data_IF_191643137291
#
_entry.id   IF_191643137291
#
_cell.length_a   1.000
_cell.length_b   1.000
_cell.length_c   1.000
_cell.angle_alpha   90.00
_cell.angle_beta   90.00
_cell.angle_gamma   90.00
#
_symmetry.space_group_name_H-M   'P 1'
#
loop_
_entity.id
_entity.type
_entity.pdbx_description
1 polymer ?
#
# COMPACT_ATOMS: atom_id res chain seq x y z
N UNK A 1 -21.87 -7.87 6.70
CA UNK A 1 -21.04 -8.59 6.28
C UNK A 1 -19.72 -7.90 6.35
N UNK A 2 -18.57 -8.38 7.18
CA UNK A 2 -17.38 -7.75 7.64
C UNK A 2 -16.34 -8.68 7.12
N UNK A 3 -15.79 -8.79 5.92
CA UNK A 3 -14.88 -9.50 5.52
C UNK A 3 -13.36 -9.29 5.72
N UNK A 4 -12.98 -10.60 7.06
CA UNK A 4 -11.70 -10.03 6.74
C UNK A 4 -10.64 -11.16 6.17
N UNK A 5 -9.60 -10.37 5.07
CA UNK A 5 -8.84 -10.82 4.12
C UNK A 5 -7.63 -10.82 4.14
N UNK A 6 -6.91 -12.27 4.42
CA UNK A 6 -5.63 -12.28 4.70
C UNK A 6 -5.16 -12.62 3.08
N UNK A 7 -4.41 -11.85 2.26
CA UNK A 7 -4.22 -12.04 1.02
C UNK A 7 -2.15 -12.98 1.18
N UNK A 8 -2.01 -13.87 0.35
CA UNK A 8 -1.11 -14.44 0.64
C UNK A 8 -0.22 -13.90 -0.48
N UNK A 9 1.02 -13.87 0.04
CA UNK A 9 2.34 -12.72 -0.98
C UNK A 9 3.40 -13.58 -1.93
N UNK A 10 2.93 -13.31 -3.44
CA UNK A 10 4.79 -13.50 -3.98
C UNK A 10 5.27 -13.12 -4.51
N UNK A 11 6.19 -13.03 -4.08
CA UNK A 11 7.28 -12.07 -4.16
C UNK A 11 8.23 -12.48 -5.72
N UNK A 12 8.25 -11.22 -6.29
CA UNK A 12 9.04 -11.22 -7.47
C UNK A 12 10.45 -10.23 -7.43
N UNK A 13 11.16 -10.02 -6.96
CA UNK A 13 12.17 -9.62 -6.22
C UNK A 13 13.38 -9.35 -7.87
N UNK A 14 13.14 -7.96 -8.54
CA UNK A 14 13.55 -7.70 -9.61
C UNK A 14 14.64 -6.76 -9.05
N UNK A 15 16.35 -7.11 -8.95
CA UNK A 15 17.34 -6.28 -8.91
C UNK A 15 17.85 -5.73 -9.61
N UNK A 16 18.60 -4.39 -9.31
CA UNK A 16 19.45 -3.65 -10.54
C UNK A 16 20.33 -3.18 -9.75
N UNK A 17 21.54 -3.67 -10.28
CA UNK A 17 22.89 -3.32 -10.36
C UNK A 17 23.61 -1.76 -11.18
N UNK A 18 24.21 -1.47 -10.71
CA UNK A 18 25.34 -0.77 -11.26
C UNK A 18 25.23 0.27 -12.43
N UNK A 19 26.28 1.03 -12.58
CA UNK A 19 27.98 1.63 -12.55
C UNK A 19 28.10 2.83 -12.83
N UNK A 20 28.78 3.81 -12.56
CA UNK A 20 29.40 4.94 -13.50
C UNK A 20 28.76 6.20 -13.79
N UNK A 21 29.29 7.11 -14.22
CA UNK A 21 30.44 7.84 -13.46
C UNK A 21 30.39 9.68 -14.23
N UNK A 22 31.55 10.41 -13.20
CA UNK A 22 31.40 11.87 -13.43
C UNK A 22 32.32 11.71 -14.62
N UNK A 23 32.70 12.86 -15.67
CA UNK A 23 33.62 14.03 -14.97
C UNK A 23 32.62 15.12 -15.00
N UNK A 24 33.88 16.28 -14.28
CA UNK A 24 33.61 17.65 -14.31
C UNK A 24 33.53 18.63 -15.47
N UNK A 25 32.88 19.67 -15.98
CA UNK A 25 33.47 21.08 -16.51
C UNK A 25 32.38 22.19 -16.39
N UNK A 26 32.87 23.38 -15.79
CA UNK A 26 32.21 24.74 -15.84
C UNK A 26 32.25 25.51 -17.11
N UNK A 27 31.55 26.22 -17.80
CA UNK A 27 31.58 27.67 -17.71
C UNK A 27 30.78 28.61 -17.30
N UNK A 28 31.04 29.40 -16.90
CA UNK A 28 30.22 30.92 -16.40
C UNK A 28 29.83 31.34 -18.10
N UNK A 29 28.82 31.69 -18.46
CA UNK A 29 28.13 32.51 -18.89
C UNK A 29 26.98 33.50 -18.20
N UNK A 30 27.62 34.72 -18.63
CA UNK A 30 26.36 35.66 -17.93
C UNK A 30 26.16 36.15 -19.63
N UNK A 31 24.86 36.48 -19.93
CA UNK A 31 23.74 37.74 -20.52
C UNK A 31 22.15 37.33 -20.38
N UNK A 32 21.44 38.33 -20.01
CA UNK A 32 20.17 39.04 -20.50
C UNK A 32 19.09 38.70 -21.32
N UNK A 33 18.16 38.57 -20.68
CA UNK A 33 16.85 39.15 -21.08
C UNK A 33 16.54 38.53 -23.10
N UNK A 34 15.56 37.91 -23.05
CA UNK A 34 14.18 38.37 -23.58
C UNK A 34 12.94 37.89 -23.33
N UNK A 35 12.12 38.92 -23.33
CA UNK A 35 10.33 37.88 -22.33
C UNK A 35 9.74 37.93 -24.43
N UNK A 36 9.26 36.86 -24.45
CA UNK A 36 8.87 36.27 -25.68
C UNK A 36 7.76 35.00 -25.04
N UNK A 37 6.44 36.06 -24.99
CA UNK A 37 4.94 35.43 -25.00
C UNK A 37 4.83 34.33 -26.06
N UNK A 38 5.28 33.25 -25.85
CA UNK A 38 4.11 31.68 -26.75
C UNK A 38 3.68 30.99 -25.32
N UNK A 39 2.62 30.84 -25.77
CA UNK A 39 1.13 30.22 -25.18
C UNK A 39 1.50 28.82 -25.84
N UNK A 40 1.89 27.63 -25.04
CA UNK A 40 1.71 26.72 -25.90
C UNK A 40 0.30 25.97 -25.59
N UNK A 41 -0.15 25.99 -27.25
CA UNK A 41 -1.20 24.94 -26.51
C UNK A 41 -0.91 23.61 -26.48
N UNK A 42 -0.67 23.01 -25.19
CA UNK A 42 -0.21 21.29 -25.37
C UNK A 42 -0.97 20.83 -25.18
N UNK A 43 -1.72 20.32 -26.31
CA UNK A 43 -2.93 19.37 -27.06
C UNK A 43 -2.19 18.04 -25.94
N UNK A 44 -2.52 17.94 -24.70
CA UNK A 44 -2.44 16.34 -23.95
C UNK A 44 -2.84 15.21 -24.69
N UNK A 45 -2.48 14.40 -25.14
CA UNK A 45 -2.62 13.46 -25.91
C UNK A 45 -3.10 12.68 -24.68
N UNK A 46 -3.87 12.12 -24.30
CA UNK A 46 -4.44 11.39 -23.16
C UNK A 46 -3.83 9.81 -23.08
N UNK A 47 -2.97 9.38 -22.63
CA UNK A 47 -2.67 8.33 -22.29
C UNK A 47 -3.52 8.01 -21.54
N UNK A 48 -4.37 6.59 -22.25
CA UNK A 48 -4.96 6.20 -21.11
C UNK A 48 -3.87 4.98 -20.64
N UNK A 49 -4.06 4.98 -19.59
CA UNK A 49 -3.77 3.94 -18.74
C UNK A 49 -3.89 3.19 -18.82
N UNK A 50 -3.70 1.67 -19.20
CA UNK A 50 -3.96 0.52 -19.75
C UNK A 50 -4.11 0.09 -17.98
N UNK A 51 -5.40 -0.30 -17.82
CA UNK A 51 -5.57 -0.92 -16.76
C UNK A 51 -5.62 -2.61 -16.59
N UNK A 52 -3.99 -2.53 -16.21
CA UNK A 52 -3.84 -3.93 -15.81
C UNK A 52 -5.05 -5.10 -15.47
N UNK A 53 -5.72 -5.62 -16.59
CA UNK A 53 -6.72 -6.55 -16.12
C UNK A 53 -6.55 -7.41 -14.82
N UNK A 54 -7.02 -7.44 -13.63
CA UNK A 54 -7.05 -8.19 -12.99
C UNK A 54 -7.38 -9.82 -13.63
N UNK A 55 -6.14 -10.49 -13.70
CA UNK A 55 -6.16 -11.77 -13.69
C UNK A 55 -6.98 -12.82 -12.94
N UNK A 56 -8.32 -12.72 -12.45
CA UNK A 56 -8.78 -14.01 -11.58
C UNK A 56 -9.27 -14.77 -12.55
N UNK A 57 -8.93 -15.86 -11.96
CA UNK A 57 -9.71 -16.98 -12.74
C UNK A 57 -10.68 -17.66 -11.76
N UNK A 58 -11.86 -17.36 -12.09
CA UNK A 58 -12.75 -17.88 -11.32
C UNK A 58 -13.73 -18.91 -11.32
N UNK A 59 -13.38 -19.81 -9.63
CA UNK A 59 -14.08 -19.16 -8.74
C UNK A 59 -13.14 -18.43 -8.15
N UNK A 60 -13.20 -17.24 -7.75
CA UNK A 60 -12.07 -16.48 -6.58
C UNK A 60 -12.23 -17.49 -5.30
N UNK A 61 -11.49 -18.02 -4.56
CA UNK A 61 -11.66 -18.83 -3.34
C UNK A 61 -11.99 -17.86 -2.23
N UNK A 62 -13.13 -18.10 -0.89
CA UNK A 62 -13.77 -16.88 -0.30
C UNK A 62 -12.68 -17.18 0.61
N UNK A 63 -12.77 -15.81 1.09
CA UNK A 63 -11.51 -15.54 2.55
C UNK A 63 -12.43 -16.05 3.53
N UNK A 64 -11.25 -17.07 4.35
CA UNK A 64 -11.96 -17.30 5.99
C UNK A 64 -11.99 -16.44 6.81
N UNK A 65 -12.87 -16.80 7.52
CA UNK A 65 -13.16 -15.64 8.69
C UNK A 65 -12.34 -16.05 10.26
N UNK A 66 -11.81 -15.07 10.54
CA UNK A 66 -10.88 -15.42 11.51
C UNK A 66 -11.61 -14.62 12.66
N UNK A 67 -10.75 -15.21 14.32
CA UNK A 67 -11.42 -14.36 15.24
C UNK A 67 -10.72 -13.03 15.00
N UNK A 68 -10.98 -11.89 15.78
CA UNK A 68 -11.16 -10.57 15.64
C UNK A 68 -9.84 -10.68 16.46
N UNK A 69 -9.84 -10.80 17.63
CA UNK A 69 -8.95 -11.20 18.97
C UNK A 69 -9.03 -9.95 19.92
N UNK A 70 -8.18 -9.81 20.95
CA UNK A 70 -8.46 -8.82 21.97
C UNK A 70 -8.18 -7.66 22.18
N UNK A 71 -7.48 -7.85 20.83
CA UNK A 71 -6.78 -6.18 20.49
C UNK A 71 -7.30 -4.97 19.55
N UNK A 72 -8.53 -5.55 19.08
CA UNK A 72 -9.65 -4.67 17.99
C UNK A 72 -9.76 -3.25 19.03
N UNK A 73 -9.80 -2.32 18.06
CA UNK A 73 -10.32 -0.63 18.74
C UNK A 73 -11.27 -0.07 17.78
N UNK A 74 -12.59 -0.27 18.45
CA UNK A 74 -13.38 0.19 17.49
C UNK A 74 -12.98 2.10 17.12
N UNK A 75 -13.74 2.50 16.11
CA UNK A 75 -13.31 3.75 15.46
C UNK A 75 -11.75 3.81 14.95
N UNK A 76 -11.40 3.42 14.56
CA UNK A 76 -9.73 3.82 13.84
C UNK A 76 -10.44 4.96 13.13
N UNK A 77 -9.04 5.77 12.69
CA UNK A 77 -9.38 6.88 12.01
C UNK A 77 -9.24 6.46 10.38
N UNK A 78 -9.67 7.40 9.25
CA UNK A 78 -9.71 6.69 7.86
C UNK A 78 -8.05 6.97 7.39
N UNK A 79 -7.38 5.95 7.23
CA UNK A 79 -6.28 6.26 6.64
C UNK A 79 -5.19 5.27 6.26
N UNK A 80 -4.23 5.17 5.27
CA UNK A 80 -3.81 3.94 4.19
C UNK A 80 -2.32 3.95 4.82
N UNK A 81 -2.03 4.89 5.30
CA UNK A 81 -0.29 5.47 5.75
C UNK A 81 -0.59 4.81 7.41
N UNK A 82 -0.40 4.06 8.21
CA UNK A 82 -0.35 3.66 9.56
C UNK A 82 0.72 3.93 9.91
N UNK A 83 2.07 3.64 9.77
CA UNK A 83 3.25 3.26 10.01
C UNK A 83 3.40 5.50 10.37
N UNK A 84 3.75 5.51 11.63
CA UNK A 84 4.23 6.67 12.00
C UNK A 84 6.06 6.63 12.17
N UNK A 85 6.46 8.14 12.40
CA UNK A 85 7.95 8.06 12.60
C UNK A 85 7.76 7.79 14.04
N UNK A 86 8.82 6.89 14.18
CA UNK A 86 9.17 6.13 15.76
C UNK A 86 8.28 5.14 16.16
N UNK A 87 8.00 4.13 14.89
CA UNK A 87 7.03 3.18 15.01
C UNK A 87 8.07 2.15 14.87
N UNK A 88 8.32 0.68 15.38
CA UNK A 88 9.08 0.01 15.51
C UNK A 88 8.85 -1.32 14.37
N UNK A 89 9.26 -1.80 13.23
CA UNK A 89 9.33 -2.65 12.52
C UNK A 89 10.25 -2.36 10.96
N UNK A 90 10.00 -3.01 10.43
CA UNK A 90 10.68 -3.11 8.59
C UNK A 90 9.86 -2.14 7.84
N UNK A 91 9.72 -1.36 7.27
CA UNK A 91 8.54 -0.50 6.54
C UNK A 91 8.02 -1.67 5.31
N UNK A 92 6.81 -1.56 5.47
CA UNK A 92 6.14 -2.78 4.49
C UNK A 92 4.46 -1.75 4.00
N UNK A 93 4.54 -2.28 2.23
CA UNK A 93 3.36 -1.56 1.59
C UNK A 93 2.59 -2.75 1.58
N UNK A 94 1.59 -3.00 1.52
CA UNK A 94 0.23 -3.90 1.09
C UNK A 94 -0.33 -3.25 0.00
N UNK A 95 -0.41 -3.89 -1.10
CA UNK A 95 -1.38 -3.73 -2.04
C UNK A 95 -2.28 -4.76 -2.37
N UNK A 96 -3.13 -4.57 -2.73
CA UNK A 96 -4.34 -6.04 -3.38
C UNK A 96 -5.78 -5.27 -4.04
N UNK A 97 -6.47 -6.35 -4.24
CA UNK A 97 -7.96 -6.19 -4.90
C UNK A 97 -8.58 -6.94 -4.01
N UNK A 98 -9.83 -5.94 -3.80
CA UNK A 98 -11.31 -7.53 -3.30
C UNK A 98 -12.09 -7.26 -4.74
N UNK A 99 -12.22 -8.17 -4.34
CA UNK A 99 -13.27 -8.91 -5.72
C UNK A 99 -14.42 -9.47 -5.00
N UNK A 100 -15.48 -10.24 -5.94
CA UNK A 100 -16.56 -11.33 -5.80
C UNK A 100 -16.06 -12.04 -6.15
N UNK A 101 -16.91 -12.93 -5.70
CA UNK A 101 -16.59 -14.51 -5.99
C UNK A 101 -16.73 -14.93 -7.71
N UNK A 102 -17.70 -13.65 -8.53
CA UNK A 102 -17.42 -13.98 -10.27
C UNK A 102 -16.14 -13.36 -10.55
N UNK A 103 -15.30 -12.61 -10.24
CA UNK A 103 -14.15 -11.82 -10.29
C UNK A 103 -14.53 -10.51 -10.25
N UNK A 104 -15.69 -10.39 -10.03
CA UNK A 104 -15.69 -8.51 -10.18
C UNK A 104 -15.39 -7.52 -9.43
N UNK A 105 -14.70 -6.60 -9.38
CA UNK A 105 -13.93 -5.42 -8.68
C UNK A 105 -15.04 -4.99 -7.68
N UNK A 106 -14.99 -5.03 -6.32
CA UNK A 106 -15.76 -4.39 -5.36
C UNK A 106 -15.74 -2.76 -4.86
N UNK A 107 -15.87 -1.92 -5.48
CA UNK A 107 -15.13 -0.34 -5.25
C UNK A 107 -16.39 0.10 -3.90
N UNK A 108 -15.40 0.96 -2.96
CA UNK A 108 -15.56 1.31 -1.76
C UNK A 108 -15.99 0.18 -1.21
N UNK A 109 -15.05 -0.49 -0.80
CA UNK A 109 -15.06 -2.00 -0.03
C UNK A 109 -14.12 -1.25 1.18
N UNK A 110 -14.91 -1.80 2.65
CA UNK A 110 -14.63 -1.01 3.63
C UNK A 110 -13.37 -2.07 4.16
N UNK A 111 -11.88 -1.68 4.42
CA UNK A 111 -11.18 -2.45 4.90
C UNK A 111 -10.34 -1.71 5.90
N UNK A 112 -10.46 -2.46 6.99
CA UNK A 112 -9.99 -2.10 8.86
C UNK A 112 -8.63 -2.82 8.80
N UNK A 113 -7.64 -2.02 9.32
CA UNK A 113 -6.50 -2.81 9.46
C UNK A 113 -5.73 -2.52 11.04
N UNK A 114 -5.77 -3.49 12.02
CA UNK A 114 -5.13 -3.29 12.74
C UNK A 114 -4.11 -4.10 12.99
N UNK A 115 -2.41 -4.01 13.58
CA UNK A 115 -1.69 -4.90 13.94
C UNK A 115 -0.86 -4.63 15.48
N UNK A 116 0.08 -5.36 15.72
CA UNK A 116 1.24 -4.64 16.59
C UNK A 116 2.20 -4.04 15.59
N UNK A 117 3.30 -3.66 16.44
CA UNK A 117 4.42 -2.83 15.71
C UNK A 117 5.68 -4.23 15.56
N UNK A 118 6.82 -4.15 15.21
CA UNK A 118 7.80 -4.67 14.99
C UNK A 118 8.33 -5.21 16.04
N UNK A 119 7.68 -4.89 17.29
CA UNK A 119 8.11 -5.47 18.85
C UNK A 119 6.69 -6.63 19.12
N UNK A 120 6.42 -6.26 18.51
CA UNK A 120 4.99 -7.17 19.01
C UNK A 120 3.97 -6.30 19.80
N UNK A 121 4.29 -5.09 19.96
CA UNK A 121 3.24 -4.40 20.82
C UNK A 121 2.02 -3.95 20.40
N UNK A 122 0.91 -3.95 21.43
CA UNK A 122 0.02 -2.86 20.57
C UNK A 122 -0.80 -2.03 21.29
N UNK A 123 -0.61 -0.51 20.29
CA UNK A 123 -1.24 0.68 20.97
C UNK A 123 -2.70 -0.06 21.33
N UNK A 124 -3.34 0.52 22.87
CA UNK A 124 -4.00 0.09 23.64
C UNK A 124 -4.92 1.27 23.97
N UNK A 125 -3.76 2.56 23.78
CA UNK A 125 -4.06 4.18 24.88
C UNK A 125 -4.98 4.82 23.28
N UNK A 126 -3.61 4.37 22.00
CA UNK A 126 -3.92 5.29 20.82
C UNK A 126 -4.69 4.33 19.93
N UNK A 127 -4.36 4.82 18.70
CA UNK A 127 -4.39 4.37 17.36
C UNK A 127 -3.44 3.91 16.48
N UNK A 128 -2.18 3.91 17.10
CA UNK A 128 -0.95 3.69 16.40
C UNK A 128 -1.46 2.38 15.87
N UNK A 129 -0.77 2.16 14.78
CA UNK A 129 -0.99 0.84 13.54
C UNK A 129 -2.32 0.61 12.97
N UNK A 130 -3.27 1.75 13.65
CA UNK A 130 -5.02 1.00 12.95
C UNK A 130 -5.02 2.15 12.49
N UNK A 131 -6.05 1.83 11.18
CA UNK A 131 -6.67 2.74 10.10
C UNK A 131 -7.42 1.89 9.39
N UNK A 132 -8.77 2.53 8.64
CA UNK A 132 -9.37 1.77 7.58
C UNK A 132 -9.35 2.56 6.25
N UNK A 133 -9.70 1.77 5.54
CA UNK A 133 -9.96 2.79 4.01
C UNK A 133 -11.16 2.30 2.95
N UNK A 134 -11.24 2.66 2.08
CA UNK A 134 -12.21 2.01 1.13
C UNK A 134 -11.25 1.85 0.02
N UNK A 135 -11.74 0.57 -0.30
CA UNK A 135 -11.10 0.47 -2.11
C UNK A 135 -11.70 1.62 -2.94
N UNK A 136 -11.15 1.60 -4.11
CA UNK A 136 -10.72 2.57 -5.12
C UNK A 136 -12.28 1.86 -6.34
N UNK A 137 -12.57 2.58 -7.54
CA UNK A 137 -13.26 1.88 -8.57
C UNK A 137 -13.02 0.75 -9.35
N UNK A 138 -11.71 0.17 -8.56
CA UNK A 138 -10.84 -1.46 -9.37
C UNK A 138 -11.23 -2.27 -8.82
N UNK A 139 -11.27 -2.05 -7.10
CA UNK A 139 -11.47 -2.75 -6.20
C UNK A 139 -9.77 -2.82 -5.27
N UNK A 140 -9.13 -1.37 -6.01
CA UNK A 140 -7.51 -1.89 -5.41
C UNK A 140 -7.58 -1.28 -4.20
N UNK A 141 -6.07 -2.02 -3.17
CA UNK A 141 -5.96 -1.00 -2.00
C UNK A 141 -4.44 -0.37 -1.88
N UNK A 142 -4.11 -0.13 -0.88
CA UNK A 142 -2.38 0.49 -0.38
C UNK A 142 -2.61 0.72 0.49
N UNK A 143 -2.03 -0.02 1.30
CA UNK A 143 -1.62 0.11 3.21
C UNK A 143 0.17 0.14 3.29
N UNK A 144 0.42 1.10 3.72
CA UNK A 144 1.80 1.67 4.01
C UNK A 144 1.68 1.25 6.01
N UNK A 145 2.42 0.37 6.31
CA UNK A 145 2.95 -0.25 7.58
C UNK A 145 3.99 -0.45 8.07
N UNK A 146 4.14 -1.65 9.51
CA UNK A 146 5.64 -2.05 8.91
C UNK A 146 4.89 -4.03 9.45
N UNK A 147 6.35 -4.43 8.98
CA UNK A 147 6.20 -5.74 9.48
C UNK A 147 6.14 -5.93 10.88
N UNK A 148 4.86 -6.60 11.43
CA UNK A 148 4.70 -6.90 12.97
C UNK A 148 5.33 -7.90 13.67
N UNK A 149 6.12 -7.49 14.77
CA UNK A 149 6.89 -8.20 15.74
C UNK A 149 6.13 -10.06 16.01
N UNK A 150 6.53 -10.67 16.69
CA UNK A 150 6.34 -12.25 17.06
C UNK A 150 5.38 -11.89 18.35
N UNK A 151 4.23 -11.94 18.96
CA UNK A 151 2.88 -11.87 19.90
C UNK A 151 3.48 -13.20 20.33
N UNK A 152 3.77 -13.34 21.48
CA UNK A 152 4.34 -14.61 22.61
C UNK A 152 2.89 -15.22 22.52
N UNK A 153 2.68 -16.29 22.37
CA UNK A 153 1.27 -17.47 22.56
C UNK A 153 0.75 -17.56 21.52
N UNK A 154 1.25 -16.75 20.03
CA UNK A 154 0.40 -17.02 18.60
C UNK A 154 1.74 -17.58 17.61
N UNK A 155 1.21 -18.39 17.07
CA UNK A 155 2.23 -19.10 15.88
C UNK A 155 2.36 -17.48 15.20
N UNK A 156 3.56 -17.43 14.85
CA UNK A 156 4.09 -16.53 13.61
C UNK A 156 3.20 -16.70 12.17
N UNK A 157 2.50 -15.51 12.05
CA UNK A 157 2.52 -16.14 10.30
C UNK A 157 3.24 -15.43 9.70
N UNK A 158 4.04 -16.68 9.93
CA UNK A 158 5.44 -16.29 9.28
C UNK A 158 5.32 -16.75 7.46
N UNK A 159 5.67 -15.73 6.82
CA UNK A 159 5.64 -15.99 5.40
C UNK A 159 7.12 -17.00 5.32
N UNK A 160 6.32 -18.45 5.07
CA UNK A 160 7.33 -19.54 4.01
C UNK A 160 7.57 -19.45 2.96
#
# INVERSE_FOLDING_TARGET
>A
MRLIAAIALSILIAGCAGTAAAPSATPLATSSSATATSVPTSSASGTQATTAALACTAPAQALVELTEGPYYKANPPQNATLRTAGVAGTPLTLTGYVVSTSCQPIANAKLDFWQADGNGNYDNSGYTLRGWQLTDANGAYRLETVIPGLYPGRTARGCS
#
